data_IF_127872253667
#
_entry.id   IF_127872253667
#
_cell.length_a   1.000
_cell.length_b   1.000
_cell.length_c   1.000
_cell.angle_alpha   90.00
_cell.angle_beta   90.00
_cell.angle_gamma   90.00
#
_symmetry.space_group_name_H-M   'P 1'
#
loop_
_entity.id
_entity.type
_entity.pdbx_description
1 polymer ?
#
# COMPACT_ATOMS: atom_id res chain seq x y z
N UNK A 1 13.94 29.29 5.97
CA UNK A 1 15.28 28.39 5.78
C UNK A 1 14.55 27.29 6.65
N UNK A 2 14.11 25.64 5.82
CA UNK A 2 13.95 24.64 6.57
C UNK A 2 15.09 24.50 7.23
N UNK A 3 14.78 23.88 8.58
CA UNK A 3 15.61 23.32 9.18
C UNK A 3 16.05 21.68 8.73
N UNK A 4 17.39 21.59 8.87
CA UNK A 4 17.90 20.12 8.81
C UNK A 4 17.15 19.59 9.57
N UNK A 5 16.66 18.42 8.23
CA UNK A 5 15.65 17.69 9.72
C UNK A 5 17.41 16.64 10.23
N UNK A 6 16.78 16.11 11.57
CA UNK A 6 17.79 15.73 12.60
C UNK A 6 18.09 14.54 12.02
N UNK A 7 18.83 13.60 12.22
CA UNK A 7 19.24 12.05 12.23
C UNK A 7 18.18 11.51 12.17
N UNK A 8 17.53 11.83 13.54
CA UNK A 8 16.61 10.43 14.29
C UNK A 8 15.48 11.05 13.36
N UNK A 9 14.76 12.05 13.57
CA UNK A 9 13.60 12.35 12.40
C UNK A 9 13.78 11.58 11.14
N UNK A 10 14.83 11.94 10.65
CA UNK A 10 15.04 11.33 9.08
C UNK A 10 14.82 9.76 9.14
N UNK A 11 15.53 8.32 10.18
CA UNK A 11 15.62 7.22 10.64
C UNK A 11 13.60 7.07 10.98
N UNK A 12 13.36 7.57 11.60
CA UNK A 12 11.80 7.67 12.01
C UNK A 12 10.72 7.69 10.69
N UNK A 13 11.07 8.39 10.02
CA UNK A 13 10.31 8.87 8.85
C UNK A 13 10.64 7.63 7.41
N UNK A 14 12.02 7.46 7.44
CA UNK A 14 12.35 5.98 6.58
C UNK A 14 11.33 4.69 7.18
N UNK A 15 11.54 4.59 8.90
CA UNK A 15 10.97 3.46 9.28
C UNK A 15 9.51 3.40 8.66
N UNK A 16 8.90 4.93 9.70
CA UNK A 16 7.53 4.77 8.88
C UNK A 16 6.94 4.65 7.64
N UNK A 17 7.56 5.27 6.34
CA UNK A 17 7.59 4.95 5.01
C UNK A 17 7.67 3.42 4.38
N UNK A 18 8.64 2.22 5.36
CA UNK A 18 8.96 0.99 5.01
C UNK A 18 8.27 0.33 5.52
N UNK A 19 7.49 0.63 6.19
CA UNK A 19 6.49 0.14 7.12
C UNK A 19 5.29 0.23 6.59
N UNK A 20 4.66 1.15 6.18
CA UNK A 20 3.45 1.18 5.15
C UNK A 20 3.65 0.56 3.54
N UNK A 21 4.92 0.69 3.16
CA UNK A 21 4.93 0.06 2.17
C UNK A 21 4.98 -1.80 2.54
N UNK A 22 5.47 -2.01 3.34
CA UNK A 22 5.36 -3.38 3.90
C UNK A 22 3.92 -3.72 3.80
N UNK A 23 2.98 -2.77 4.43
CA UNK A 23 1.94 -3.26 4.43
C UNK A 23 0.93 -2.88 3.52
N UNK A 24 1.16 -2.55 2.84
CA UNK A 24 0.59 -2.93 1.28
C UNK A 24 0.64 -3.53 0.39
N UNK A 25 2.24 -4.26 0.01
CA UNK A 25 2.95 -5.02 -0.13
C UNK A 25 2.09 -6.50 0.53
N UNK A 26 1.56 -7.08 1.44
CA UNK A 26 1.02 -7.65 2.14
C UNK A 26 -0.19 -7.74 1.83
N UNK A 27 -0.99 -6.54 1.35
CA UNK A 27 -2.11 -6.58 1.23
C UNK A 27 -2.28 -6.83 -0.24
N UNK A 28 -1.63 -6.16 -1.45
CA UNK A 28 -1.52 -6.78 -2.39
C UNK A 28 -1.31 -8.01 -2.85
N UNK A 29 -0.67 -9.14 -1.60
CA UNK A 29 -0.38 -10.52 -1.98
C UNK A 29 -1.76 -11.10 -1.45
N UNK A 30 -2.95 -10.46 -0.24
CA UNK A 30 -3.58 -10.58 -0.16
C UNK A 30 -5.08 -10.91 -1.10
N UNK A 31 -5.15 -9.47 -2.08
CA UNK A 31 -5.85 -9.74 -3.10
C UNK A 31 -5.78 -10.27 -4.22
N UNK A 32 -4.25 -10.53 -4.29
CA UNK A 32 -4.23 -12.12 -5.61
C UNK A 32 -4.76 -12.77 -5.10
N UNK A 33 -4.48 -13.18 -3.48
CA UNK A 33 -5.20 -14.93 -3.06
C UNK A 33 -6.70 -14.99 -3.57
N UNK A 34 -7.35 -13.66 -2.53
CA UNK A 34 -8.68 -13.59 -2.62
C UNK A 34 -9.39 -14.19 -4.13
N UNK A 35 -10.42 -14.82 -3.55
CA UNK A 35 -11.13 -15.38 -4.58
C UNK A 35 -12.81 -14.61 -4.98
N UNK A 36 -13.33 -14.11 -3.68
CA UNK A 36 -14.67 -13.55 -3.69
C UNK A 36 -14.10 -11.85 -4.82
N UNK A 37 -15.10 -11.03 -4.83
CA UNK A 37 -15.28 -9.93 -5.21
C UNK A 37 -15.31 -9.09 -4.06
N UNK A 38 -16.21 -9.84 -3.04
CA UNK A 38 -16.28 -8.59 -1.93
C UNK A 38 -14.49 -8.55 -0.95
N UNK A 39 -14.29 -9.72 -1.18
CA UNK A 39 -12.79 -9.81 -0.68
C UNK A 39 -11.86 -8.90 -1.16
N UNK A 40 -11.98 -8.84 -1.85
CA UNK A 40 -10.82 -8.32 -3.26
C UNK A 40 -11.47 -6.26 -2.80
N UNK A 41 -12.62 -6.42 -2.76
CA UNK A 41 -13.32 -4.84 -2.78
C UNK A 41 -12.73 -4.36 -0.97
N UNK A 42 -13.19 -4.98 0.22
CA UNK A 42 -12.48 -4.77 1.41
C UNK A 42 -11.07 -4.61 1.58
N UNK A 43 -9.99 -5.55 0.40
CA UNK A 43 -8.43 -5.43 0.54
C UNK A 43 -8.36 -3.62 -0.29
N UNK A 44 -9.00 -3.08 -1.21
CA UNK A 44 -8.67 -1.82 -1.93
C UNK A 44 -9.30 -0.78 -0.78
N UNK A 45 -10.24 -0.91 -0.07
CA UNK A 45 -10.86 -0.14 1.36
C UNK A 45 -9.14 0.02 1.83
N UNK A 46 -9.38 -0.79 1.92
CA UNK A 46 -7.93 -0.87 3.86
C UNK A 46 -6.80 -0.41 2.62
N UNK A 47 -6.70 -0.93 1.63
CA UNK A 47 -5.26 0.05 0.82
C UNK A 47 -5.92 1.42 0.78
N UNK A 48 -6.84 1.92 0.62
CA UNK A 48 -7.34 3.58 0.09
C UNK A 48 -7.31 4.18 1.89
N UNK A 49 -7.88 3.73 2.27
CA UNK A 49 -7.80 3.95 3.99
C UNK A 49 -6.12 4.33 4.85
N UNK A 50 -5.53 3.38 3.91
CA UNK A 50 -3.68 3.17 4.51
C UNK A 50 -3.41 4.50 3.57
N UNK A 51 -3.55 4.68 2.02
CA UNK A 51 -2.58 5.62 1.40
C UNK A 51 -3.96 6.00 -0.13
N UNK A 52 -4.59 7.00 0.49
CA UNK A 52 -5.82 7.50 -0.15
C UNK A 52 -5.40 7.85 -1.81
N UNK A 53 -4.27 8.60 -2.02
CA UNK A 53 -3.51 8.51 -3.36
C UNK A 53 -2.63 7.46 -4.09
N UNK A 54 -3.08 5.89 -3.42
CA UNK A 54 -2.46 5.45 -4.19
C UNK A 54 -2.74 4.75 -5.34
N UNK A 55 -2.24 4.31 -6.41
CA UNK A 55 -2.75 3.69 -7.38
C UNK A 55 -3.50 2.13 -7.80
N UNK A 56 -4.52 2.55 -7.49
CA UNK A 56 -5.48 0.99 -7.52
C UNK A 56 -5.64 0.70 -8.91
N UNK A 57 -5.45 0.87 -10.13
CA UNK A 57 -5.57 0.86 -11.41
C UNK A 57 -4.20 -0.03 -11.50
N UNK A 58 -3.25 -0.14 -11.47
CA UNK A 58 -2.08 -0.83 -11.09
C UNK A 58 -2.63 -1.93 -10.56
N UNK A 59 -2.91 -2.34 -9.56
CA UNK A 59 -3.82 -3.56 -8.55
C UNK A 59 -4.76 -4.19 -9.55
N UNK A 60 -5.24 -3.06 -10.18
CA UNK A 60 -6.90 -4.15 -10.87
C UNK A 60 -5.74 -4.70 -12.54
N UNK A 61 -5.34 -4.07 -12.97
CA UNK A 61 -4.08 -4.23 -14.40
C UNK A 61 -3.82 -5.87 -13.89
N UNK A 62 -3.22 -5.84 -12.62
CA UNK A 62 -2.43 -6.95 -12.42
C UNK A 62 -3.25 -8.12 -12.51
N UNK A 63 -4.34 -8.16 -11.98
CA UNK A 63 -5.55 -9.11 -12.20
C UNK A 63 -5.84 -10.10 -13.52
N UNK A 64 -6.27 -8.49 -13.94
CA UNK A 64 -6.88 -8.79 -15.46
C UNK A 64 -5.18 -9.37 -16.36
N UNK A 65 -4.14 -9.19 -16.55
CA UNK A 65 -3.04 -9.76 -17.00
C UNK A 65 -3.25 -11.54 -16.60
N UNK A 66 -3.86 -12.10 -15.20
CA UNK A 66 -3.56 -13.27 -14.97
C UNK A 66 -4.22 -14.13 -15.47
N UNK A 67 -5.52 -13.59 -15.67
CA UNK A 67 -6.55 -14.40 -16.57
C UNK A 67 -6.53 -15.03 -18.04
#
# INVERSE_FOLDING_TARGET
MVAKETPARRKFLIRKKQKRRKKIKKLKEKYLKAKTKEEKEKIIEKILRIAPHYPIEEILKLDESKK
#
